data_IF_438183065865
#
_entry.id   IF_438183065865
#
_cell.length_a   1.000
_cell.length_b   1.000
_cell.length_c   1.000
_cell.angle_alpha   90.00
_cell.angle_beta   90.00
_cell.angle_gamma   90.00
#
_symmetry.space_group_name_H-M   'P 1'
#
loop_
_entity.id
_entity.type
_entity.pdbx_description
1 polymer ?
#
# COMPACT_ATOMS: atom_id res chain seq x y z
N UNK A 1 38.18 -21.06 34.50
CA UNK A 1 38.03 -19.62 34.47
C UNK A 1 39.47 -19.00 33.41
N UNK A 2 39.25 -18.70 32.37
CA UNK A 2 39.65 -18.12 31.11
C UNK A 2 39.20 -17.01 30.27
N UNK A 3 39.39 -16.04 30.40
CA UNK A 3 39.35 -14.51 30.38
C UNK A 3 38.69 -14.74 28.86
N UNK A 4 37.22 -14.05 28.49
CA UNK A 4 36.50 -13.89 27.11
C UNK A 4 36.76 -12.47 26.67
N UNK A 5 37.97 -12.77 26.29
CA UNK A 5 38.33 -11.26 25.30
C UNK A 5 37.18 -10.88 24.80
N UNK A 6 36.83 -9.49 24.64
CA UNK A 6 35.34 -9.12 23.59
C UNK A 6 36.50 -9.10 22.27
N UNK A 7 35.94 -10.13 21.39
CA UNK A 7 36.20 -9.62 20.14
C UNK A 7 36.18 -8.23 19.43
N UNK A 8 36.75 -7.19 19.33
CA UNK A 8 36.81 -5.58 18.93
C UNK A 8 36.42 -6.15 17.14
N UNK A 9 35.07 -5.76 17.34
CA UNK A 9 34.43 -5.60 16.24
C UNK A 9 35.69 -4.15 15.06
N UNK A 10 36.01 -5.07 14.25
CA UNK A 10 36.85 -3.87 13.26
C UNK A 10 36.18 -2.80 12.75
N UNK A 11 35.86 -1.83 13.09
CA UNK A 11 35.53 -0.76 11.58
C UNK A 11 36.39 -0.77 10.41
N UNK A 12 35.64 -1.14 9.68
CA UNK A 12 35.67 -1.37 8.13
C UNK A 12 34.89 -1.97 7.40
N UNK A 13 34.14 -0.93 6.96
CA UNK A 13 33.09 -1.27 5.43
C UNK A 13 32.73 -2.29 5.14
N UNK A 14 31.97 -3.90 5.85
CA UNK A 14 31.31 -4.64 5.14
C UNK A 14 29.75 -4.11 4.65
N UNK A 15 29.25 -3.90 4.13
CA UNK A 15 27.94 -3.65 3.94
C UNK A 15 27.40 -4.81 4.91
N UNK A 16 26.13 -4.48 5.90
CA UNK A 16 25.47 -4.79 6.43
C UNK A 16 24.94 -6.35 5.58
N UNK A 17 24.49 -7.60 6.34
CA UNK A 17 23.64 -8.90 5.59
C UNK A 17 22.38 -8.08 4.73
N UNK A 18 21.76 -6.65 4.91
CA UNK A 18 21.10 -6.11 4.54
C UNK A 18 21.23 -5.29 3.26
N UNK A 19 22.55 -5.47 3.03
CA UNK A 19 23.56 -4.17 1.84
C UNK A 19 22.34 -4.89 0.52
N UNK A 20 22.48 -5.77 0.15
CA UNK A 20 21.70 -6.11 -1.25
C UNK A 20 19.81 -5.67 -1.34
N UNK A 21 19.39 -5.82 0.16
CA UNK A 21 17.72 -5.26 0.16
C UNK A 21 17.56 -4.35 -0.85
N UNK A 22 17.04 -3.68 -1.76
CA UNK A 22 16.96 -2.69 -2.36
C UNK A 22 15.99 -1.88 -1.86
N UNK A 23 15.10 -2.23 -1.26
CA UNK A 23 13.82 -1.33 -0.26
C UNK A 23 14.23 -1.95 1.46
N UNK A 24 14.35 -0.88 2.49
CA UNK A 24 13.62 -1.56 3.67
C UNK A 24 12.86 0.36 3.98
N UNK A 25 11.49 -0.33 4.30
CA UNK A 25 10.43 0.95 4.50
C UNK A 25 9.89 0.69 5.89
N UNK A 26 9.61 2.07 6.35
CA UNK A 26 8.99 2.21 7.72
C UNK A 26 7.86 3.23 7.61
N UNK A 27 6.43 3.02 8.54
CA UNK A 27 5.90 3.68 8.41
C UNK A 27 5.98 4.71 9.75
N UNK A 28 5.40 5.75 9.27
CA UNK A 28 5.47 7.16 10.30
C UNK A 28 4.29 7.65 10.39
N UNK A 29 3.92 8.12 11.88
CA UNK A 29 2.41 8.91 12.12
C UNK A 29 3.26 10.28 12.65
N UNK A 30 2.69 11.11 11.57
CA UNK A 30 3.32 12.62 12.63
C UNK A 30 3.19 13.32 14.21
N UNK A 31 2.29 12.59 14.66
CA UNK A 31 2.18 12.81 15.61
C UNK A 31 2.88 11.88 16.94
N UNK A 32 4.25 10.90 16.31
CA UNK A 32 4.84 9.88 17.01
C UNK A 32 5.99 9.96 16.32
N UNK A 33 6.68 10.50 15.25
CA UNK A 33 7.63 10.48 14.63
C UNK A 33 8.38 11.40 15.41
N UNK A 34 10.04 11.56 15.61
CA UNK A 34 10.78 11.93 16.04
C UNK A 34 11.92 12.23 15.41
N UNK A 35 12.85 13.19 15.08
CA UNK A 35 14.27 13.28 14.83
C UNK A 35 15.28 12.14 14.97
N UNK A 36 15.17 11.99 16.47
CA UNK A 36 15.90 11.04 16.73
C UNK A 36 15.40 9.42 16.43
N UNK A 37 14.46 9.16 16.44
CA UNK A 37 13.52 7.76 15.96
C UNK A 37 13.98 7.46 14.38
N UNK A 38 14.29 9.04 13.23
CA UNK A 38 14.48 8.58 11.88
C UNK A 38 15.57 8.55 12.15
N UNK A 39 16.47 9.15 12.66
CA UNK A 39 18.16 9.17 12.55
C UNK A 39 18.63 7.44 13.58
N UNK A 40 17.93 7.40 14.04
CA UNK A 40 17.54 5.46 14.82
C UNK A 40 17.68 4.44 13.40
N UNK A 41 16.31 4.69 12.79
CA UNK A 41 15.64 4.26 11.53
C UNK A 41 16.75 3.90 10.41
N UNK A 42 17.29 5.22 10.23
CA UNK A 42 18.79 5.47 9.11
C UNK A 42 19.82 4.59 9.49
N UNK A 43 19.93 4.58 10.89
CA UNK A 43 21.89 3.64 11.87
C UNK A 43 20.97 1.86 11.50
N UNK A 44 19.85 1.95 11.29
CA UNK A 44 19.50 0.73 11.09
C UNK A 44 19.12 0.38 9.80
N UNK A 45 19.82 0.70 8.48
CA UNK A 45 19.74 0.89 7.11
C UNK A 45 18.32 1.08 6.24
N UNK A 46 17.06 2.01 7.58
CA UNK A 46 15.82 2.02 6.88
C UNK A 46 16.56 2.72 5.42
N UNK A 47 15.72 2.48 4.22
CA UNK A 47 16.02 3.58 3.08
C UNK A 47 14.99 4.47 2.98
N UNK A 48 13.73 3.74 3.15
CA UNK A 48 12.52 4.68 2.80
C UNK A 48 11.47 5.04 4.12
N UNK A 49 10.50 5.78 4.14
CA UNK A 49 9.55 6.20 5.24
C UNK A 49 8.21 6.42 4.24
N UNK A 50 7.44 6.30 5.02
CA UNK A 50 5.93 6.44 4.43
C UNK A 50 5.21 7.06 5.69
N UNK A 51 5.31 8.51 5.51
CA UNK A 51 4.32 9.27 6.47
C UNK A 51 2.44 9.54 6.25
N UNK A 52 2.16 9.22 7.46
CA UNK A 52 0.32 8.93 7.35
C UNK A 52 -0.07 10.65 7.39
N UNK A 53 0.13 11.22 6.66
CA UNK A 53 -0.51 12.46 6.09
C UNK A 53 -2.44 12.60 6.46
N UNK A 54 -2.71 11.77 5.60
CA UNK A 54 -4.67 11.49 5.73
C UNK A 54 -4.49 13.02 4.95
N UNK A 55 -4.85 13.95 5.32
CA UNK A 55 -5.30 14.90 4.99
C UNK A 55 -4.68 16.37 5.82
N UNK A 56 -4.82 17.32 5.06
CA UNK A 56 -3.87 18.97 5.34
C UNK A 56 -4.83 19.87 5.80
N UNK A 57 -6.12 19.41 6.52
CA UNK A 57 -7.50 19.90 6.66
C UNK A 57 -7.66 19.36 8.20
N UNK A 58 -7.79 20.21 9.43
CA UNK A 58 -7.64 19.79 10.77
C UNK A 58 -8.99 19.03 10.86
N UNK A 59 -10.24 19.81 10.63
CA UNK A 59 -11.50 19.00 10.67
C UNK A 59 -11.85 17.55 9.74
N UNK A 60 -10.79 17.84 8.83
CA UNK A 60 -11.12 16.27 8.02
C UNK A 60 -10.34 15.44 9.10
N UNK A 61 -8.99 15.40 9.89
CA UNK A 61 -7.95 14.88 10.38
C UNK A 61 -8.75 14.19 12.08
N UNK A 62 -9.86 15.40 12.20
CA UNK A 62 -10.80 15.20 13.51
C UNK A 62 -11.83 14.38 12.89
N UNK A 63 -11.93 14.50 11.49
CA UNK A 63 -13.57 13.38 11.19
C UNK A 63 -12.40 12.62 11.15
N UNK A 64 -11.18 11.82 10.76
CA UNK A 64 -10.15 10.87 10.82
C UNK A 64 -9.71 9.79 12.08
N UNK A 65 -10.24 11.08 13.48
CA UNK A 65 -9.86 10.49 14.52
C UNK A 65 -7.95 10.71 14.48
N UNK A 66 -7.59 11.53 13.55
CA UNK A 66 -6.18 11.88 13.95
C UNK A 66 -5.69 12.79 14.97
N UNK A 67 -4.87 12.21 15.76
CA UNK A 67 -4.21 13.61 16.66
C UNK A 67 -3.07 14.62 16.53
N UNK A 68 -3.05 14.37 14.86
CA UNK A 68 -1.77 15.30 14.77
C UNK A 68 -2.71 16.36 14.11
N UNK A 69 -1.97 17.98 13.84
CA UNK A 69 -2.10 18.78 12.97
C UNK A 69 -1.58 18.56 11.22
N UNK A 70 -1.88 19.79 10.29
CA UNK A 70 -0.98 19.59 8.88
C UNK A 70 -0.07 20.15 9.44
N UNK A 71 0.82 21.24 10.29
CA UNK A 71 1.73 21.60 10.44
C UNK A 71 2.80 20.67 10.83
N UNK A 72 1.94 19.99 11.69
CA UNK A 72 3.05 18.48 12.37
C UNK A 72 3.35 17.78 11.32
N UNK A 73 2.73 17.39 10.45
CA UNK A 73 2.78 16.48 9.06
C UNK A 73 4.19 17.01 8.22
N UNK A 74 4.06 18.46 8.15
CA UNK A 74 5.44 19.63 7.65
C UNK A 74 6.40 18.97 8.20
N UNK A 75 6.34 19.26 9.15
CA UNK A 75 7.67 19.30 10.48
C UNK A 75 8.24 17.69 10.75
N UNK A 76 7.47 16.58 10.32
CA UNK A 76 7.60 15.60 10.19
C UNK A 76 8.46 15.30 9.01
N UNK A 77 7.60 15.69 7.76
CA UNK A 77 8.55 15.44 6.73
C UNK A 77 9.65 15.84 6.41
N UNK A 78 10.32 17.53 7.19
CA UNK A 78 11.20 18.47 7.38
C UNK A 78 12.01 17.39 8.22
N UNK A 79 11.54 16.93 9.37
CA UNK A 79 12.93 15.84 10.04
C UNK A 79 13.37 14.48 9.37
N UNK A 80 12.39 14.06 8.21
CA UNK A 80 12.45 12.44 7.93
C UNK A 80 13.92 12.87 6.73
N UNK A 81 13.54 14.73 5.83
CA UNK A 81 14.56 14.78 5.04
C UNK A 81 16.24 15.32 5.81
N UNK A 82 15.88 16.38 6.85
CA UNK A 82 16.67 16.05 7.97
C UNK A 82 17.50 14.78 8.52
N UNK A 83 16.87 13.42 8.56
CA UNK A 83 17.42 12.70 8.81
C UNK A 83 18.15 11.60 7.83
N UNK A 84 18.31 12.40 6.41
CA UNK A 84 18.43 11.83 5.34
C UNK A 84 17.97 11.20 4.56
N UNK A 85 16.44 10.78 4.79
CA UNK A 85 15.67 9.99 3.90
C UNK A 85 15.41 10.64 2.87
N UNK A 86 15.62 9.87 1.43
CA UNK A 86 15.92 10.29 -0.09
C UNK A 86 14.55 9.75 -0.55
N UNK A 87 13.97 8.69 0.25
CA UNK A 87 12.40 8.34 -0.34
C UNK A 87 11.17 8.33 0.75
N UNK A 88 10.98 9.36 -0.01
CA UNK A 88 9.50 9.48 1.00
C UNK A 88 8.18 9.40 0.51
N UNK A 89 7.39 9.08 1.03
CA UNK A 89 5.81 9.02 0.45
C UNK A 89 5.37 9.80 1.74
N UNK A 90 3.60 9.97 1.06
CA UNK A 90 2.94 10.36 1.93
C UNK A 90 1.79 9.73 1.41
N UNK A 91 1.30 9.68 2.78
CA UNK A 91 -0.36 8.73 2.61
C UNK A 91 -1.78 9.40 2.95
N UNK A 92 -2.18 10.14 1.76
CA UNK A 92 -3.92 10.64 1.83
C UNK A 92 -4.77 10.09 1.63
N UNK A 93 -5.86 10.41 2.26
CA UNK A 93 -7.27 9.90 1.85
C UNK A 93 -8.19 10.91 1.28
N UNK A 94 -8.88 11.00 0.51
CA UNK A 94 -9.61 11.36 0.04
C UNK A 94 -11.38 11.18 -0.29
N UNK A 95 -12.25 11.70 -1.01
CA UNK A 95 -13.89 11.53 -0.83
C UNK A 95 -14.43 11.31 0.55
N UNK A 96 -13.66 11.83 1.96
CA UNK A 96 -13.74 11.98 3.20
C UNK A 96 -15.25 12.83 2.95
N UNK A 97 -16.38 12.34 4.16
CA UNK A 97 -17.54 12.90 4.51
C UNK A 97 -17.50 14.15 4.34
N UNK A 98 -18.34 15.21 3.29
CA UNK A 98 -18.41 16.79 3.87
C UNK A 98 -17.33 16.97 2.93
N UNK A 99 -16.44 16.55 2.47
CA UNK A 99 -14.86 17.16 1.67
C UNK A 99 -15.84 17.49 -0.08
N UNK A 100 -15.34 18.37 -0.29
CA UNK A 100 -15.56 18.83 -1.73
C UNK A 100 -14.38 18.73 -3.05
N UNK A 101 -14.43 18.83 -4.24
CA UNK A 101 -13.08 18.72 -5.03
C UNK A 101 -12.46 19.85 -4.45
N UNK A 102 -12.84 20.85 -4.31
CA UNK A 102 -11.59 21.92 -3.98
C UNK A 102 -10.75 21.69 -2.71
N UNK A 103 -11.92 21.30 -1.60
CA UNK A 103 -10.60 20.71 -0.44
C UNK A 103 -10.13 20.10 -0.81
N UNK A 104 -9.93 18.93 -1.43
CA UNK A 104 -8.88 18.29 -2.03
C UNK A 104 -8.20 18.41 -2.77
N UNK A 105 -8.57 19.35 -3.56
CA UNK A 105 -7.39 20.19 -4.08
C UNK A 105 -6.13 21.22 -3.66
N UNK A 106 -6.84 21.55 -2.57
CA UNK A 106 -6.06 22.41 -1.18
C UNK A 106 -4.88 21.11 -0.52
N UNK A 107 -5.64 20.22 -0.16
CA UNK A 107 -4.47 19.10 -0.01
C UNK A 107 -3.86 18.61 -0.55
N UNK A 108 -4.41 18.25 -1.49
CA UNK A 108 -3.28 17.85 -2.83
C UNK A 108 -2.21 18.44 -3.15
N UNK A 109 -2.41 19.78 -3.63
CA UNK A 109 -1.15 21.04 -3.74
C UNK A 109 -0.09 20.95 -2.81
N UNK A 110 -1.24 20.74 -1.64
CA UNK A 110 0.11 21.46 0.13
C UNK A 110 1.02 19.71 0.40
N UNK A 111 0.55 18.83 -0.18
CA UNK A 111 1.12 17.70 -0.20
C UNK A 111 2.08 17.89 -0.97
N UNK A 112 1.64 17.84 -2.33
CA UNK A 112 2.50 18.01 -3.24
C UNK A 112 3.83 19.06 -3.46
N UNK A 113 3.55 20.18 -2.69
CA UNK A 113 4.24 21.22 -2.17
C UNK A 113 5.78 20.56 -1.45
N UNK A 114 5.48 19.41 -0.83
CA UNK A 114 6.43 19.18 0.64
C UNK A 114 7.47 17.97 -0.88
N UNK A 115 7.18 18.25 -1.84
CA UNK A 115 8.05 17.35 -2.72
C UNK A 115 8.21 15.71 -2.85
N UNK A 116 7.17 15.01 -2.00
CA UNK A 116 7.74 13.67 -2.22
C UNK A 116 8.10 12.75 -3.26
N UNK A 117 8.61 11.38 -2.91
CA UNK A 117 9.48 11.05 -4.00
C UNK A 117 7.97 10.11 -4.67
N UNK A 118 6.82 9.98 -3.75
CA UNK A 118 6.42 8.62 -3.49
C UNK A 118 4.38 9.13 -2.53
N UNK A 119 3.51 9.07 -3.46
CA UNK A 119 1.89 9.52 -2.94
C UNK A 119 1.04 8.47 -2.98
N UNK A 120 0.41 8.03 -1.81
CA UNK A 120 -0.41 7.13 -1.72
C UNK A 120 -1.68 7.81 -1.70
N UNK A 121 -2.82 7.98 -2.37
CA UNK A 121 -4.05 8.75 -2.41
C UNK A 121 -5.22 7.73 -2.56
N UNK A 122 -5.74 7.37 -1.26
CA UNK A 122 -6.75 6.50 -1.26
C UNK A 122 -8.28 7.12 -0.99
N UNK A 123 -9.29 6.37 -1.69
CA UNK A 123 -10.09 6.94 -1.53
C UNK A 123 -11.14 6.22 -0.42
N UNK A 124 -12.01 7.12 0.48
CA UNK A 124 -12.35 6.32 1.67
C UNK A 124 -13.44 5.26 1.17
N UNK A 125 -12.82 4.10 2.01
CA UNK A 125 -13.58 2.68 1.93
C UNK A 125 -13.97 2.90 3.38
N UNK A 126 -15.49 2.61 3.78
CA UNK A 126 -16.24 2.77 4.92
C UNK A 126 -16.19 1.09 5.37
N UNK A 127 -14.88 0.82 6.27
CA UNK A 127 -15.06 -0.68 6.38
C UNK A 127 -16.10 -0.97 7.53
N UNK A 128 -16.21 -1.98 7.80
CA UNK A 128 -17.27 -2.72 8.67
C UNK A 128 -16.47 -2.37 9.80
N UNK A 129 -17.19 -2.42 11.43
CA UNK A 129 -16.78 -2.05 12.55
C UNK A 129 -15.84 -0.87 12.29
N UNK A 130 -15.38 0.04 11.62
CA UNK A 130 -14.93 1.03 12.10
C UNK A 130 -15.67 2.02 12.81
N UNK A 131 -15.80 3.19 13.38
CA UNK A 131 -15.74 3.98 13.50
C UNK A 131 -16.84 4.93 12.88
N UNK A 132 -16.21 5.56 11.81
CA UNK A 132 -16.72 5.97 10.84
C UNK A 132 -18.11 5.36 10.24
N UNK A 133 -17.83 3.62 9.81
CA UNK A 133 -19.37 3.13 9.26
C UNK A 133 -19.73 2.82 9.89
N UNK A 134 -19.89 3.01 11.82
CA UNK A 134 -20.73 3.16 12.68
C UNK A 134 -21.94 4.16 12.59
N UNK A 135 -20.91 5.29 12.25
CA UNK A 135 -21.74 7.11 12.38
C UNK A 135 -22.03 6.86 11.05
N UNK A 136 -21.61 6.46 9.92
CA UNK A 136 -22.64 6.07 8.21
C UNK A 136 -23.86 5.94 8.57
N UNK A 137 -23.81 4.21 9.27
CA UNK A 137 -25.13 3.37 9.98
C UNK A 137 -26.29 4.12 10.44
N UNK A 138 -25.35 4.90 10.99
CA UNK A 138 -26.46 5.83 12.09
C UNK A 138 -27.21 6.85 11.39
N UNK A 139 -26.62 7.08 9.66
CA UNK A 139 -27.25 8.18 9.02
C UNK A 139 -26.48 9.39 9.58
N UNK A 140 -25.20 9.66 10.31
CA UNK A 140 -24.47 11.19 10.72
C UNK A 140 -23.60 11.71 9.98
N UNK A 141 -23.04 10.42 8.89
CA UNK A 141 -22.70 11.15 7.48
C UNK A 141 -23.15 10.26 6.63
N UNK A 142 -23.00 11.00 5.39
CA UNK A 142 -23.03 10.84 4.05
C UNK A 142 -21.70 10.46 3.36
N UNK A 143 -21.79 9.18 3.21
CA UNK A 143 -20.51 9.25 1.50
C UNK A 143 -20.58 10.56 0.76
N UNK A 144 -19.23 10.72 0.15
CA UNK A 144 -19.28 11.80 -1.02
C UNK A 144 -19.81 11.23 -2.43
N UNK A 145 -20.60 11.93 -3.36
CA UNK A 145 -20.87 11.26 -4.64
C UNK A 145 -20.50 10.95 -5.72
N UNK A 146 -20.64 9.78 -6.13
CA UNK A 146 -20.00 8.83 -6.78
C UNK A 146 -19.00 10.04 -7.94
N UNK A 147 -19.70 10.87 -8.49
CA UNK A 147 -18.97 12.01 -9.54
C UNK A 147 -18.09 12.93 -8.66
N UNK A 148 -17.99 13.17 -7.84
CA UNK A 148 -16.63 14.17 -6.78
C UNK A 148 -16.47 12.70 -6.73
N UNK A 149 -16.73 11.92 -6.17
CA UNK A 149 -14.86 10.69 -6.29
C UNK A 149 -14.25 10.61 -7.09
N UNK A 150 -14.89 10.55 -8.01
CA UNK A 150 -14.45 10.29 -9.75
C UNK A 150 -13.82 11.71 -10.23
N UNK A 151 -14.23 12.98 -9.99
CA UNK A 151 -13.35 14.24 -9.98
C UNK A 151 -12.22 14.14 -9.46
N UNK A 152 -12.51 13.88 -7.99
CA UNK A 152 -11.13 14.12 -6.78
C UNK A 152 -9.59 12.89 -7.41
N UNK A 153 -10.21 11.69 -7.95
CA UNK A 153 -9.31 10.76 -8.54
C UNK A 153 -8.70 11.48 -9.63
N UNK A 154 -9.68 11.46 -10.86
CA UNK A 154 -9.14 12.22 -12.16
C UNK A 154 -7.63 13.46 -11.63
N UNK A 155 -8.07 14.79 -10.82
CA UNK A 155 -7.56 15.75 -10.27
C UNK A 155 -6.41 15.07 -9.53
N UNK A 156 -6.52 13.99 -8.98
CA UNK A 156 -5.18 13.37 -7.92
C UNK A 156 -4.47 13.10 -9.22
N UNK A 157 -4.51 12.56 -10.31
CA UNK A 157 -4.06 11.75 -11.71
C UNK A 157 -3.08 13.62 -12.60
N UNK A 158 -3.87 14.33 -12.34
CA UNK A 158 -3.72 15.70 -13.05
C UNK A 158 -2.26 15.88 -12.48
N UNK A 159 -2.77 16.28 -11.22
CA UNK A 159 -1.70 17.10 -10.75
C UNK A 159 -0.64 16.61 -9.97
N UNK A 160 -1.05 15.13 -9.60
CA UNK A 160 0.56 14.15 -9.55
C UNK A 160 1.43 13.93 -11.20
N UNK A 161 1.15 14.22 -12.33
CA UNK A 161 1.82 14.08 -13.07
C UNK A 161 2.15 14.84 -13.44
N UNK A 162 1.55 16.09 -12.92
CA UNK A 162 1.88 17.46 -13.42
C UNK A 162 3.48 17.71 -12.45
N UNK A 163 3.51 17.74 -11.09
CA UNK A 163 4.34 17.54 -10.35
C UNK A 163 5.68 16.34 -10.35
N UNK A 164 5.46 15.20 -11.87
CA UNK A 164 6.35 14.07 -11.90
C UNK A 164 6.43 12.88 -11.64
N UNK A 165 5.27 12.99 -10.87
CA UNK A 165 4.72 11.37 -10.25
C UNK A 165 3.80 10.73 -11.35
N UNK A 166 4.31 9.72 -11.49
CA UNK A 166 3.65 8.94 -12.36
C UNK A 166 2.80 7.43 -11.19
N UNK A 167 1.48 7.44 -11.88
CA UNK A 167 0.57 6.23 -11.34
C UNK A 167 1.28 5.45 -11.75
N UNK A 168 1.49 4.51 -10.62
CA UNK A 168 2.30 2.94 -11.20
C UNK A 168 0.74 1.50 -10.96
N UNK A 169 -0.17 1.74 -9.75
CA UNK A 169 -1.56 1.27 -9.55
C UNK A 169 -2.35 2.18 -8.90
N UNK A 170 -3.42 2.10 -8.96
CA UNK A 170 -4.88 2.51 -8.38
C UNK A 170 -4.77 3.68 -7.66
N UNK A 171 -4.03 3.38 -6.33
CA UNK A 171 -3.59 4.50 -5.09
C UNK A 171 -2.72 5.18 -5.21
N UNK A 172 -1.28 4.40 -6.15
CA UNK A 172 0.00 5.19 -5.30
C UNK A 172 0.57 5.83 -6.96
N UNK A 173 1.45 6.98 -6.58
CA UNK A 173 2.02 7.55 -7.77
C UNK A 173 3.45 8.08 -7.23
N UNK A 174 4.23 7.50 -8.01
CA UNK A 174 5.71 7.66 -7.44
C UNK A 174 6.80 8.52 -8.73
N UNK A 175 7.92 9.02 -8.49
CA UNK A 175 9.23 9.68 -9.45
C UNK A 175 9.50 8.02 -9.90
N UNK A 176 9.66 8.37 -11.02
CA UNK A 176 10.29 6.93 -11.60
C UNK A 176 11.08 6.24 -10.62
N UNK A 177 11.66 5.28 -10.44
CA UNK A 177 12.34 4.43 -9.60
C UNK A 177 12.37 4.85 -8.57
N UNK A 178 11.09 4.74 -7.92
CA UNK A 178 10.55 5.63 -6.40
C UNK A 178 9.49 4.75 -5.70
N UNK A 179 9.00 3.87 -6.89
CA UNK A 179 8.20 3.03 -6.87
C UNK A 179 8.07 2.05 -5.57
N UNK A 180 7.01 1.87 -4.60
CA UNK A 180 7.12 1.17 -3.20
C UNK A 180 6.76 -0.14 -3.45
N UNK A 181 8.53 -1.34 -3.25
CA UNK A 181 8.88 -2.36 -3.78
C UNK A 181 7.52 -3.29 -3.03
N UNK A 182 7.86 -2.78 -1.53
CA UNK A 182 6.73 -3.48 -0.57
C UNK A 182 5.21 -4.03 -1.17
N UNK A 183 5.08 -2.57 -1.77
CA UNK A 183 3.28 -2.81 -2.08
C UNK A 183 3.65 -3.41 -3.57
N UNK A 184 3.99 -3.32 -4.42
CA UNK A 184 4.15 -4.28 -5.55
C UNK A 184 4.50 -5.62 -5.58
N UNK A 185 5.00 -6.11 -4.67
CA UNK A 185 5.14 -7.22 -4.29
C UNK A 185 3.70 -8.13 -3.82
N UNK A 186 2.80 -7.24 -3.04
CA UNK A 186 1.23 -7.61 -2.47
C UNK A 186 0.69 -7.36 -3.45
N UNK A 187 0.78 -6.31 -4.53
CA UNK A 187 0.29 -6.62 -5.89
C UNK A 187 0.31 -7.78 -6.67
N UNK A 188 1.02 -7.89 -7.21
CA UNK A 188 1.75 -8.54 -7.99
C UNK A 188 1.31 -10.59 -7.13
N UNK A 189 0.57 -10.35 -6.19
CA UNK A 189 0.62 -11.53 -5.52
C UNK A 189 1.62 -12.31 -5.52
N UNK A 190 2.71 -11.93 -5.09
CA UNK A 190 4.42 -12.71 -4.66
C UNK A 190 4.53 -12.59 -3.70
N UNK A 191 5.13 -14.00 -3.20
CA UNK A 191 5.76 -14.53 -1.85
C UNK A 191 6.05 -13.38 -1.19
N UNK A 192 5.65 -13.88 0.26
CA UNK A 192 6.44 -12.52 1.58
C UNK A 192 5.87 -13.58 2.75
N UNK A 193 6.68 -12.91 3.79
CA UNK A 193 6.62 -13.79 5.13
C UNK A 193 6.41 -12.80 6.33
N UNK A 194 5.17 -12.59 7.10
CA UNK A 194 4.86 -11.70 7.90
C UNK A 194 5.32 -11.97 9.52
N UNK A 195 5.95 -11.14 10.39
CA UNK A 195 6.47 -11.55 11.78
C UNK A 195 5.87 -10.28 12.46
N UNK A 196 5.61 -10.84 13.88
CA UNK A 196 4.03 -9.90 14.61
C UNK A 196 3.01 -10.48 14.85
N UNK A 197 2.20 -9.60 15.73
CA UNK A 197 0.75 -10.33 16.05
C UNK A 197 0.07 -9.63 15.00
N UNK A 198 -0.79 -10.86 14.53
CA UNK A 198 -1.69 -10.30 13.30
C UNK A 198 -1.06 -10.24 11.77
N UNK A 199 0.61 -10.19 12.05
CA UNK A 199 0.77 -10.62 10.17
C UNK A 199 0.44 -11.85 9.67
N UNK A 200 -0.17 -11.23 8.30
CA UNK A 200 -0.21 -12.63 7.20
C UNK A 200 1.30 -12.66 6.71
N UNK A 201 0.92 -13.73 6.16
CA UNK A 201 2.55 -14.57 5.16
C UNK A 201 1.63 -15.16 3.83
N UNK A 202 2.12 -15.15 2.40
CA UNK A 202 1.82 -16.15 1.47
C UNK A 202 3.07 -16.98 1.12
N UNK A 203 3.19 -18.16 0.88
CA UNK A 203 4.41 -18.26 0.57
C UNK A 203 4.29 -20.23 0.35
N UNK A 204 4.51 -20.37 -1.08
CA UNK A 204 4.39 -22.02 -1.42
C UNK A 204 3.13 -22.31 -1.34
N UNK A 205 2.33 -20.96 -2.12
CA UNK A 205 0.78 -21.45 -2.00
C UNK A 205 0.11 -21.64 -1.01
N UNK A 206 0.33 -21.38 -0.06
CA UNK A 206 -0.01 -21.34 1.82
C UNK A 206 -0.39 -19.52 2.29
N UNK A 207 -1.12 -19.22 2.39
CA UNK A 207 -1.70 -18.40 3.30
C UNK A 207 -1.90 -18.69 4.72
N UNK A 208 -1.24 -18.12 5.80
CA UNK A 208 -1.20 -17.84 7.12
C UNK A 208 -1.23 -16.68 7.91
N UNK A 209 -1.79 -16.85 9.22
CA UNK A 209 -1.87 -15.57 10.12
C UNK A 209 -1.72 -15.93 11.53
N UNK A 210 -0.68 -14.91 11.97
CA UNK A 210 -0.56 -15.18 13.15
C UNK A 210 -1.53 -14.71 14.49
N UNK A 211 -1.16 -14.87 15.36
CA UNK A 211 -2.34 -14.53 16.29
C UNK A 211 -2.49 -13.10 16.51
N UNK A 212 -3.31 -12.79 16.89
CA UNK A 212 -3.77 -11.09 16.53
C UNK A 212 -3.49 -10.28 18.05
N UNK A 213 -3.83 -10.71 18.87
CA UNK A 213 -3.56 -10.44 19.94
C UNK A 213 -1.75 -10.27 20.42
N UNK A 214 -1.22 -9.44 20.50
CA UNK A 214 0.04 -9.40 20.85
C UNK A 214 0.66 -9.82 22.18
N UNK A 215 0.04 -10.00 23.41
CA UNK A 215 -0.04 -10.59 24.68
C UNK A 215 0.48 -12.26 24.02
N UNK A 216 -0.55 -12.83 23.45
CA UNK A 216 -0.80 -14.54 22.92
C UNK A 216 0.65 -14.69 21.69
N UNK A 217 0.42 -13.79 20.84
CA UNK A 217 1.90 -14.12 20.24
C UNK A 217 3.31 -14.32 20.96
N UNK A 218 3.70 -13.19 21.68
CA UNK A 218 4.44 -12.81 23.07
C UNK A 218 4.70 -14.52 23.55
N UNK A 219 3.85 -14.89 24.05
CA UNK A 219 3.69 -16.11 24.99
C UNK A 219 3.97 -17.34 24.35
N UNK A 220 3.27 -17.34 22.92
CA UNK A 220 3.48 -18.59 22.09
C UNK A 220 4.96 -18.54 21.68
N UNK A 221 5.32 -17.51 21.14
CA UNK A 221 7.28 -17.33 20.61
C UNK A 221 8.28 -17.56 21.58
N UNK A 222 7.96 -16.92 22.78
CA UNK A 222 8.62 -17.30 24.08
C UNK A 222 8.49 -18.53 24.78
N UNK A 223 7.58 -19.59 24.21
CA UNK A 223 7.69 -20.73 25.09
C UNK A 223 8.09 -21.62 23.83
N UNK A 224 8.50 -21.19 22.80
CA UNK A 224 9.29 -22.15 21.32
C UNK A 224 8.37 -22.39 20.67
N UNK A 225 6.58 -22.47 21.00
CA UNK A 225 5.71 -22.69 19.69
C UNK A 225 5.72 -21.98 18.70
N UNK A 226 4.92 -22.16 17.96
CA UNK A 226 3.87 -21.53 16.48
C UNK A 226 3.29 -20.67 16.93
N UNK A 227 3.46 -18.82 16.39
CA UNK A 227 2.14 -17.96 16.97
C UNK A 227 1.38 -18.08 15.59
N UNK A 228 1.29 -19.21 14.69
CA UNK A 228 0.32 -19.54 14.02
C UNK A 228 -0.95 -19.51 14.07
N UNK A 229 -1.99 -18.66 14.20
CA UNK A 229 -3.40 -18.94 14.61
C UNK A 229 -4.21 -19.82 13.50
N UNK A 230 -3.22 -19.23 11.97
CA UNK A 230 -4.57 -19.59 10.68
C UNK A 230 -3.38 -19.74 9.80
N UNK A 231 -3.89 -21.62 8.94
CA UNK A 231 -3.22 -21.61 7.66
C UNK A 231 -4.56 -22.11 6.35
N UNK A 232 -4.13 -21.43 5.12
CA UNK A 232 -4.88 -22.35 4.56
C UNK A 232 -4.14 -22.30 2.93
N UNK A 233 -4.16 -23.99 2.34
CA UNK A 233 -3.73 -23.89 0.78
C UNK A 233 -4.49 -23.72 -0.13
N UNK A 234 -4.23 -22.56 -0.87
CA UNK A 234 -5.25 -22.09 -1.77
C UNK A 234 -5.45 -23.15 -3.02
N UNK A 235 -7.20 -23.33 -3.32
CA UNK A 235 -6.98 -23.88 -4.38
C UNK A 235 -6.09 -22.94 -6.18
N UNK A 236 -5.90 -23.80 -7.09
CA UNK A 236 -5.25 -23.16 -8.22
C UNK A 236 -6.19 -21.78 -8.92
N UNK A 237 -7.55 -22.20 -8.50
CA UNK A 237 -9.14 -20.86 -9.16
C UNK A 237 -8.86 -19.68 -7.77
N UNK A 238 -8.69 -20.15 -6.74
CA UNK A 238 -9.09 -18.98 -5.56
C UNK A 238 -7.82 -18.33 -5.95
N UNK A 239 -6.37 -19.09 -6.09
CA UNK A 239 -5.28 -18.26 -5.76
C UNK A 239 -4.86 -17.48 -7.79
N UNK A 240 -5.58 -17.93 -8.48
CA UNK A 240 -5.69 -17.09 -9.61
C UNK A 240 -6.34 -15.67 -9.64
N UNK A 241 -7.44 -16.03 -8.72
CA UNK A 241 -9.02 -15.01 -8.51
C UNK A 241 -8.25 -13.62 -7.65
N UNK A 242 -7.14 -14.31 -6.55
CA UNK A 242 -6.58 -13.37 -5.57
C UNK A 242 -5.79 -12.60 -6.72
N UNK A 243 -5.07 -13.22 -7.47
CA UNK A 243 -3.68 -13.13 -8.61
C UNK A 243 -4.52 -11.84 -9.72
N UNK A 244 -6.09 -12.16 -9.62
CA UNK A 244 -6.71 -10.89 -10.79
C UNK A 244 -6.83 -10.01 -9.64
N UNK A 245 -7.44 -9.74 -8.43
CA UNK A 245 -7.66 -8.80 -7.72
C UNK A 245 -6.73 -8.06 -7.31
N UNK A 246 -5.57 -8.74 -7.15
CA UNK A 246 -4.30 -7.78 -6.83
C UNK A 246 -3.47 -7.17 -7.67
N UNK A 247 -3.70 -8.03 -9.17
CA UNK A 247 -2.90 -7.59 -9.65
C UNK A 247 -3.41 -6.44 -10.66
N UNK A 248 -4.60 -6.53 -11.07
CA UNK A 248 -5.62 -5.66 -12.13
C UNK A 248 -5.27 -3.80 -11.03
N UNK A 249 -5.08 -4.20 -10.16
CA UNK A 249 -4.47 -2.56 -9.37
C UNK A 249 -3.56 -1.71 -10.43
N UNK A 250 -2.21 -2.95 -10.95
CA UNK A 250 -1.73 -2.19 -11.39
C UNK A 250 -1.91 -1.78 -12.71
N UNK A 251 -1.41 -0.72 -13.25
CA UNK A 251 -1.27 0.10 -14.30
C UNK A 251 -0.72 -0.54 -15.54
N UNK A 252 0.49 -1.61 -15.32
CA UNK A 252 0.74 -2.37 -16.55
C UNK A 252 -0.09 -3.69 -16.35
N UNK A 253 -0.84 -3.99 -15.53
CA UNK A 253 -1.55 -5.43 -15.68
C UNK A 253 -0.83 -6.14 -15.36
N UNK A 254 -1.37 -7.37 -15.92
CA UNK A 254 -0.91 -9.07 -15.56
C UNK A 254 -0.50 -9.29 -16.63
N UNK A 255 0.98 -9.77 -16.69
CA UNK A 255 1.52 -10.46 -17.96
C UNK A 255 0.64 -11.93 -18.16
N UNK A 256 0.12 -11.96 -19.58
CA UNK A 256 -0.16 -13.27 -19.79
C UNK A 256 0.33 -14.55 -19.97
N UNK A 257 1.67 -14.72 -20.14
CA UNK A 257 2.83 -15.42 -19.71
C UNK A 257 3.00 -15.92 -18.44
N UNK A 258 2.93 -15.14 -17.63
CA UNK A 258 3.50 -15.08 -15.92
C UNK A 258 2.43 -15.90 -15.67
N UNK A 259 1.22 -15.21 -16.18
CA UNK A 259 -0.60 -16.85 -15.48
C UNK A 259 -0.65 -17.59 -15.93
N UNK A 260 -0.04 -17.91 -17.44
CA UNK A 260 0.09 -19.10 -17.94
C UNK A 260 1.03 -19.63 -17.36
N UNK A 261 2.24 -19.26 -17.11
CA UNK A 261 3.23 -20.58 -16.33
C UNK A 261 3.26 -21.02 -15.04
N UNK A 262 2.01 -19.45 -14.10
CA UNK A 262 1.40 -20.14 -12.71
C UNK A 262 0.43 -20.96 -12.53
N UNK A 263 -0.96 -20.49 -13.00
CA UNK A 263 -2.05 -21.61 -13.41
C UNK A 263 -2.07 -22.45 -13.99
N UNK A 264 -1.67 -22.42 -15.97
CA UNK A 264 -2.18 -23.27 -16.89
C UNK A 264 -2.34 -22.78 -18.06
N UNK A 265 -1.96 -23.09 -19.36
CA UNK A 265 -3.26 -22.48 -20.22
C UNK A 265 -4.53 -22.77 -20.40
N UNK A 266 -5.02 -23.70 -19.59
CA UNK A 266 -6.20 -23.94 -19.31
C UNK A 266 -7.26 -23.10 -19.02
N UNK A 267 -6.60 -22.53 -17.85
CA UNK A 267 -6.90 -21.40 -16.75
C UNK A 267 -6.97 -20.28 -17.43
N UNK A 268 -5.52 -19.92 -18.08
CA UNK A 268 -5.85 -18.96 -19.01
C UNK A 268 -6.48 -18.65 -20.00
N UNK A 269 -6.99 -19.69 -20.93
CA UNK A 269 -8.04 -19.76 -21.92
C UNK A 269 -9.34 -19.27 -21.48
N UNK A 270 -9.85 -20.29 -20.30
CA UNK A 270 -10.89 -19.55 -19.33
C UNK A 270 -11.39 -18.19 -19.38
N UNK A 271 -10.03 -17.68 -18.41
CA UNK A 271 -9.76 -16.62 -18.03
C UNK A 271 -9.95 -15.59 -19.15
N UNK A 272 -9.37 -15.63 -20.33
CA UNK A 272 -9.47 -14.82 -21.51
C UNK A 272 -10.94 -14.77 -22.06
N UNK A 273 -11.38 -15.99 -22.22
CA UNK A 273 -13.04 -15.87 -22.42
C UNK A 273 -13.94 -15.13 -21.84
N UNK A 274 -13.64 -15.22 -20.13
CA UNK A 274 -14.43 -13.89 -19.43
C UNK A 274 -14.00 -13.03 -19.69
N UNK A 275 -12.89 -12.51 -19.97
CA UNK A 275 -12.04 -11.16 -20.17
C UNK A 275 -12.88 -10.51 -21.96
N UNK A 276 -13.01 -11.62 -22.64
CA UNK A 276 -13.36 -11.07 -23.87
C UNK A 276 -14.57 -9.88 -23.98
N UNK A 277 -15.90 -10.61 -23.40
CA UNK A 277 -16.94 -9.22 -23.61
C UNK A 277 -16.54 -8.09 -22.67
N UNK A 278 -15.68 -7.74 -21.29
CA UNK A 278 -15.17 -6.75 -20.77
C UNK A 278 -14.18 -5.94 -21.62
N UNK A 279 -13.59 -6.64 -22.48
CA UNK A 279 -12.65 -6.24 -23.62
C UNK A 279 -13.43 -5.48 -24.81
N UNK A 280 -14.46 -6.35 -25.38
CA UNK A 280 -15.50 -5.57 -26.53
C UNK A 280 -16.14 -4.24 -25.40
N UNK A 281 -16.53 -3.81 -24.82
CA UNK A 281 -17.33 -2.73 -23.66
C UNK A 281 -15.93 -1.80 -23.49
N UNK A 282 -14.98 -1.96 -23.49
CA UNK A 282 -13.72 -0.90 -22.96
C UNK A 282 -13.38 -0.98 -21.82
N UNK A 283 -14.04 -2.09 -20.50
CA UNK A 283 -13.43 -1.92 -19.05
C UNK A 283 -11.73 -2.57 -18.90
N UNK A 284 -11.96 -3.64 -19.98
CA UNK A 284 -10.29 -4.18 -20.08
C UNK A 284 -9.35 -4.31 -21.34
N UNK A 285 -8.44 -4.06 -21.38
CA UNK A 285 -7.67 -4.18 -22.55
C UNK A 285 -6.49 -5.61 -22.62
N UNK A 286 -6.69 -5.96 -23.62
CA UNK A 286 -5.40 -6.68 -23.85
C UNK A 286 -3.91 -6.37 -24.34
N UNK A 287 -3.16 -5.63 -24.60
CA UNK A 287 -1.61 -4.76 -24.91
C UNK A 287 -0.18 -4.90 -24.42
N UNK A 288 0.43 -5.58 -25.23
CA UNK A 288 1.56 -6.14 -25.20
C UNK A 288 2.20 -7.75 -24.08
N UNK A 289 0.97 -8.28 -24.38
CA UNK A 289 1.22 -9.52 -23.58
C UNK A 289 0.52 -9.06 -22.32
N UNK A 290 -0.16 -7.95 -21.92
CA UNK A 290 -0.61 -8.03 -20.46
C UNK A 290 -2.49 -7.54 -20.67
N UNK A 291 -3.16 -8.09 -19.42
CA UNK A 291 -4.43 -7.92 -19.55
C UNK A 291 -4.33 -6.84 -18.51
N UNK A 292 -5.19 -5.43 -18.32
CA UNK A 292 -5.16 -4.92 -17.65
C UNK A 292 -6.70 -3.79 -17.53
N UNK A 293 -6.82 -3.08 -16.74
CA UNK A 293 -7.66 -2.14 -16.77
C UNK A 293 -7.66 -1.06 -17.80
N UNK A 294 -8.59 -0.60 -18.47
CA UNK A 294 -8.49 0.67 -18.84
C UNK A 294 -8.90 1.54 -18.08
N UNK A 295 -9.04 2.85 -18.65
CA UNK A 295 -9.45 4.41 -17.52
C UNK A 295 -10.37 4.49 -17.49
N UNK A 296 -11.62 3.81 -18.16
CA UNK A 296 -12.84 3.76 -17.57
C UNK A 296 -12.82 2.45 -16.71
N UNK A 297 -12.33 0.98 -17.14
CA UNK A 297 -12.34 0.22 -16.35
C UNK A 297 -12.11 0.20 -14.87
N UNK A 298 -11.20 1.16 -14.80
CA UNK A 298 -10.37 1.52 -12.79
C UNK A 298 -11.18 1.59 -12.03
N UNK A 299 -11.84 2.51 -12.50
CA UNK A 299 -13.65 2.94 -11.00
C UNK A 299 -14.56 1.37 -10.79
N UNK A 300 -14.51 0.22 -11.99
CA UNK A 300 -15.18 -0.84 -11.77
C UNK A 300 -14.04 -2.02 -11.48
N UNK A 301 -13.40 -1.68 -10.83
CA UNK A 301 -12.18 -2.63 -10.40
C UNK A 301 -13.03 -3.69 -9.88
N UNK A 302 -13.41 -3.33 -8.86
CA UNK A 302 -14.46 -4.50 -7.77
C UNK A 302 -15.23 -5.35 -8.47
N UNK A 303 -16.36 -5.10 -9.26
CA UNK A 303 -17.04 -5.64 -10.58
C UNK A 303 -16.37 -6.50 -11.64
N UNK A 304 -15.29 -6.01 -11.73
CA UNK A 304 -14.61 -6.56 -12.76
C UNK A 304 -13.61 -7.79 -12.39
N UNK A 305 -12.97 -7.86 -11.52
CA UNK A 305 -12.54 -8.97 -10.91
C UNK A 305 -13.50 -9.96 -10.47
N UNK A 306 -14.97 -9.34 -10.21
CA UNK A 306 -15.70 -10.23 -9.77
C UNK A 306 -16.25 -11.46 -11.17
N UNK A 307 -15.98 -10.51 -12.03
CA UNK A 307 -16.40 -11.28 -13.30
C UNK A 307 -15.35 -11.99 -13.89
N UNK A 308 -14.43 -12.27 -13.24
CA UNK A 308 -13.31 -13.03 -13.90
C UNK A 308 -12.67 -13.84 -12.94
N UNK A 309 -13.40 -13.79 -12.12
CA UNK A 309 -13.01 -15.20 -11.09
C UNK A 309 -14.29 -16.26 -11.12
#
# INVERSE_FOLDING_TARGET
>A
EGPHEPRERSERGEAGPLAHVPEITCEANPETVTIAKLRTMREASVNRVSIGAQSFSESELALLGRGHSPELTEAAVEAAREAGFEHLSLDLIYALPGQTVEDWRRTLLRALALEPEHLSAYGLELADGTPLHARWEAGEIAPVADTEHLAMRELTRELCAEAGLQRYEISNYARPGCECAHSITYWRNEPYIGFGAGAWSYLDGVRSANLREPAAYCAATEAGGSPREFAERLDPDDALAETLMMGLRMTAGLSLEALELRFGEERLQRLLARAAPLVEIGLLEVRNGHLRLTPEGEPLHGEVCVRLA
#
